data_IF_011375391022
#
_entry.id   IF_011375391022
#
_cell.length_a   1.000
_cell.length_b   1.000
_cell.length_c   1.000
_cell.angle_alpha   90.00
_cell.angle_beta   90.00
_cell.angle_gamma   90.00
#
_symmetry.space_group_name_H-M   'P 1'
#
loop_
_entity.id
_entity.type
_entity.pdbx_description
1 polymer ?
#
# COMPACT_ATOMS: atom_id res chain seq x y z
N UNK A 1 -21.56 -4.70 -4.07
CA UNK A 1 -21.02 -5.11 -3.97
C UNK A 1 -21.48 -6.17 -2.36
N UNK A 2 -21.41 -5.19 -1.22
CA UNK A 2 -22.10 -5.58 -0.37
C UNK A 2 -24.02 -6.43 -0.71
N UNK A 3 -24.32 -6.08 -1.28
CA UNK A 3 -25.81 -6.34 -1.62
C UNK A 3 -25.90 -8.06 -2.22
N UNK A 4 -24.44 -8.38 -2.88
CA UNK A 4 -23.98 -9.00 -4.06
C UNK A 4 -23.79 -10.17 -2.90
N UNK A 5 -22.80 -9.80 -1.96
CA UNK A 5 -22.05 -10.78 -0.96
C UNK A 5 -23.23 -10.93 0.59
N UNK A 6 -24.03 -10.39 0.76
CA UNK A 6 -24.84 -10.50 1.72
C UNK A 6 -26.34 -11.40 0.65
N UNK A 7 -26.48 -12.03 -0.81
CA UNK A 7 -26.96 -12.47 -0.97
C UNK A 7 -26.67 -13.95 -1.24
N UNK A 8 -25.19 -14.25 -1.72
CA UNK A 8 -24.46 -15.14 -1.55
C UNK A 8 -24.45 -16.03 -0.45
N UNK A 9 -23.89 -15.20 1.28
CA UNK A 9 -23.95 -15.84 1.97
C UNK A 9 -25.24 -16.59 2.33
N UNK A 10 -26.58 -15.84 2.38
CA UNK A 10 -27.88 -16.46 2.19
C UNK A 10 -28.00 -17.71 1.76
N UNK A 11 -27.19 -17.56 0.29
CA UNK A 11 -27.42 -18.88 -0.47
C UNK A 11 -26.75 -19.92 -0.07
N UNK A 12 -25.38 -19.58 0.73
CA UNK A 12 -24.27 -20.56 0.80
C UNK A 12 -23.49 -20.81 0.18
N UNK A 13 -23.41 -19.84 -0.63
CA UNK A 13 -22.10 -19.10 -1.86
C UNK A 13 -20.91 -18.94 -1.16
N UNK A 14 -19.95 -19.27 -0.18
CA UNK A 14 -19.26 -18.55 0.24
C UNK A 14 -17.56 -18.50 -0.06
N UNK A 15 -17.63 -19.34 -1.54
CA UNK A 15 -16.51 -18.75 -2.13
C UNK A 15 -16.62 -18.05 -3.04
N UNK A 16 -17.70 -17.77 -4.15
CA UNK A 16 -18.25 -16.73 -4.90
C UNK A 16 -18.26 -15.33 -4.01
N UNK A 17 -18.84 -15.28 -2.68
CA UNK A 17 -19.15 -14.59 -1.87
C UNK A 17 -17.43 -13.82 -1.59
N UNK A 18 -16.72 -14.77 -1.37
CA UNK A 18 -15.19 -14.54 -1.26
C UNK A 18 -14.46 -14.10 -2.42
N UNK A 19 -14.92 -14.35 -3.32
CA UNK A 19 -14.36 -13.91 -5.08
C UNK A 19 -14.98 -12.47 -5.47
N UNK A 20 -15.98 -12.39 -5.10
CA UNK A 20 -16.92 -10.71 -5.29
C UNK A 20 -16.51 -9.90 -4.31
N UNK A 21 -15.76 -10.14 -2.67
CA UNK A 21 -15.47 -9.41 -2.28
C UNK A 21 -13.97 -8.81 -2.19
N UNK A 22 -13.31 -10.44 -2.95
CA UNK A 22 -11.87 -9.87 -3.31
C UNK A 22 -11.93 -8.58 -5.01
N UNK A 23 -12.44 -9.05 -5.68
CA UNK A 23 -12.75 -8.14 -6.63
C UNK A 23 -13.16 -6.69 -6.74
N UNK A 24 -14.16 -6.95 -5.80
CA UNK A 24 -14.60 -5.87 -5.15
C UNK A 24 -13.34 -4.61 -4.44
N UNK A 25 -12.81 -5.02 -3.36
CA UNK A 25 -11.52 -4.26 -2.93
C UNK A 25 -10.48 -4.28 -4.12
N UNK A 26 -10.06 -5.09 -4.62
CA UNK A 26 -9.19 -4.99 -6.03
C UNK A 26 -9.46 -3.68 -7.23
N UNK A 27 -11.01 -3.62 -7.04
CA UNK A 27 -11.65 -2.61 -8.10
C UNK A 27 -11.36 -1.20 -7.65
N UNK A 28 -11.76 -0.95 -5.98
CA UNK A 28 -11.39 0.08 -5.46
C UNK A 28 -9.95 0.63 -5.21
N UNK A 29 -9.20 -0.28 -5.17
CA UNK A 29 -7.56 0.21 -4.97
C UNK A 29 -7.37 0.52 -6.28
N UNK A 30 -8.11 -0.35 -7.89
CA UNK A 30 -7.15 0.20 -8.77
C UNK A 30 -7.44 1.41 -9.65
N UNK A 31 -9.00 1.88 -8.73
CA UNK A 31 -9.93 2.73 -9.28
C UNK A 31 -9.05 4.19 -8.51
N UNK A 32 -8.31 4.13 -7.43
CA UNK A 32 -7.99 5.00 -6.56
C UNK A 32 -6.29 5.35 -6.92
N UNK A 33 -5.60 4.13 -7.39
CA UNK A 33 -4.60 4.22 -8.24
C UNK A 33 -4.60 4.50 -9.48
N UNK A 34 -5.61 4.54 -10.45
CA UNK A 34 -5.91 5.58 -11.67
C UNK A 34 -6.02 6.93 -11.39
N UNK A 35 -7.26 6.95 -10.71
CA UNK A 35 -7.12 8.81 -10.46
C UNK A 35 -5.96 9.42 -9.84
N UNK A 36 -5.43 9.12 -9.29
CA UNK A 36 -4.14 9.44 -8.60
C UNK A 36 -3.25 9.86 -9.89
N UNK A 37 -3.03 8.83 -10.33
CA UNK A 37 -2.16 8.98 -11.98
C UNK A 37 -2.43 9.72 -12.42
N UNK A 38 -4.07 10.10 -12.92
CA UNK A 38 -4.56 10.94 -14.16
C UNK A 38 -4.48 12.60 -13.22
N UNK A 39 -4.79 12.66 -11.76
CA UNK A 39 -4.26 14.02 -11.27
C UNK A 39 -2.95 14.35 -11.21
N UNK A 40 -2.01 13.06 -11.26
CA UNK A 40 -0.45 13.78 -11.38
C UNK A 40 -0.04 14.00 -12.73
N UNK A 41 -0.83 13.12 -13.94
CA UNK A 41 -0.80 14.15 -15.18
C UNK A 41 -1.12 15.24 -15.42
N UNK A 42 -2.71 15.72 -14.78
CA UNK A 42 -3.45 17.10 -15.04
C UNK A 42 -2.46 17.74 -14.29
N UNK A 43 -1.49 17.70 -13.23
CA UNK A 43 -1.02 18.73 -12.42
C UNK A 43 0.55 18.91 -13.13
N UNK A 44 0.87 17.98 -13.84
CA UNK A 44 2.19 18.02 -14.58
C UNK A 44 3.37 17.15 -13.30
N UNK A 45 2.91 16.21 -12.73
CA UNK A 45 3.76 15.89 -11.47
C UNK A 45 4.39 14.96 -12.12
N UNK A 46 5.57 14.46 -11.41
CA UNK A 46 6.33 12.99 -11.58
C UNK A 46 5.12 11.95 -11.47
N UNK A 47 5.96 10.82 -11.65
CA UNK A 47 5.27 9.43 -11.31
C UNK A 47 4.62 9.47 -10.14
N UNK A 48 5.69 9.45 -9.30
CA UNK A 48 6.05 9.56 -8.47
C UNK A 48 5.39 10.33 -7.37
N UNK A 49 5.41 11.12 -7.14
CA UNK A 49 5.16 12.37 -7.13
C UNK A 49 4.06 12.56 -6.21
N UNK A 50 3.92 13.30 -5.20
CA UNK A 50 2.71 13.59 -4.26
C UNK A 50 1.84 12.19 -2.98
N UNK A 51 1.09 12.52 -2.64
CA UNK A 51 0.47 11.32 -1.70
C UNK A 51 -0.40 11.37 -1.30
N UNK A 52 -2.07 10.54 -1.43
CA UNK A 52 -2.91 10.06 -1.00
C UNK A 52 -3.28 9.97 0.80
N UNK A 53 -3.83 11.02 1.12
CA UNK A 53 -3.89 10.82 2.86
C UNK A 53 -5.28 10.23 2.68
N UNK A 54 -5.86 9.24 3.49
CA UNK A 54 -7.30 8.68 3.76
C UNK A 54 -7.44 9.31 5.49
N UNK A 55 -8.71 8.88 5.41
CA UNK A 55 -9.13 9.40 7.16
C UNK A 55 -8.98 8.10 7.87
N UNK A 56 -8.62 8.34 9.14
CA UNK A 56 -8.69 6.61 10.38
C UNK A 56 -6.92 6.55 9.87
N UNK A 57 -5.92 7.05 9.19
CA UNK A 57 -4.41 6.54 8.68
C UNK A 57 -4.05 7.86 9.66
N UNK A 58 -2.54 7.30 10.05
CA UNK A 58 -2.29 8.52 11.00
C UNK A 58 -1.92 9.95 10.37
N UNK A 59 -2.11 10.02 9.06
CA UNK A 59 -2.11 11.42 8.26
C UNK A 59 -2.94 11.90 8.65
N UNK A 60 -4.23 11.09 8.68
CA UNK A 60 -5.63 11.95 8.75
C UNK A 60 -6.43 10.87 10.05
N UNK A 61 -6.13 11.20 10.88
CA UNK A 61 -6.54 10.08 12.14
C UNK A 61 -8.09 10.24 12.50
N UNK A 62 -8.45 11.27 12.52
CA UNK A 62 -9.88 11.68 12.77
C UNK A 62 -10.90 11.48 11.53
N UNK A 63 -12.10 10.28 11.89
CA UNK A 63 -12.72 9.83 10.82
C UNK A 63 -13.69 10.56 10.61
N UNK A 64 -14.13 11.36 11.84
CA UNK A 64 -15.19 12.81 11.98
C UNK A 64 -15.37 13.61 10.83
N UNK A 65 -14.19 13.27 10.63
CA UNK A 65 -13.72 14.62 9.30
C UNK A 65 -14.12 14.54 7.87
N UNK A 66 -14.47 13.31 7.81
CA UNK A 66 -15.16 12.42 6.28
C UNK A 66 -16.63 13.52 6.15
N UNK A 67 -16.98 14.11 7.06
CA UNK A 67 -18.30 14.87 6.87
C UNK A 67 -18.29 16.07 6.43
N UNK A 68 -16.36 17.03 6.34
CA UNK A 68 -16.62 17.53 5.59
C UNK A 68 -16.42 17.71 4.15
N UNK A 69 -15.43 16.66 3.55
CA UNK A 69 -15.81 16.18 2.36
C UNK A 69 -16.42 15.89 1.65
N UNK A 70 -17.25 14.80 2.49
CA UNK A 70 -18.59 14.64 1.78
C UNK A 70 -19.98 15.67 1.33
N UNK A 71 -19.31 16.80 2.57
CA UNK A 71 -20.27 18.51 2.22
C UNK A 71 -19.82 18.55 0.57
N UNK A 72 -18.67 18.51 0.62
CA UNK A 72 -17.60 19.74 -0.26
C UNK A 72 -17.76 18.89 -1.63
N UNK A 73 -18.13 17.43 -1.62
CA UNK A 73 -18.15 16.64 -3.09
C UNK A 73 -19.56 16.54 -3.29
N UNK A 74 -19.96 16.69 -2.46
CA UNK A 74 -21.65 16.23 -2.54
C UNK A 74 -21.47 14.87 -2.85
N UNK A 75 -20.90 13.98 -2.26
CA UNK A 75 -20.93 12.50 -2.15
C UNK A 75 -22.01 11.64 -2.06
N UNK A 76 -22.77 11.82 -0.80
CA UNK A 76 -24.07 11.25 -1.84
C UNK A 76 -25.35 11.28 -2.85
N UNK A 77 -24.87 12.07 -4.11
CA UNK A 77 -25.14 12.40 -5.28
C UNK A 77 -24.59 11.36 -6.07
N UNK A 78 -23.35 10.45 -5.65
CA UNK A 78 -22.91 9.63 -5.97
C UNK A 78 -23.35 8.21 -5.40
N UNK A 79 -24.05 8.43 -4.59
CA UNK A 79 -24.76 6.82 -3.64
C UNK A 79 -23.66 6.58 -2.70
N UNK A 80 -22.48 7.61 -2.11
CA UNK A 80 -21.89 7.25 -1.00
C UNK A 80 -22.68 7.67 0.21
N UNK A 81 -22.66 7.00 1.46
CA UNK A 81 -23.26 7.22 2.92
C UNK A 81 -21.80 7.52 3.80
N UNK A 82 -22.40 7.96 4.76
CA UNK A 82 -21.31 7.61 5.59
C UNK A 82 -21.95 6.89 7.31
N UNK A 83 -21.57 5.46 7.92
CA UNK A 83 -22.07 4.72 9.05
C UNK A 83 -22.46 5.73 10.38
N UNK A 84 -22.41 5.29 11.32
CA UNK A 84 -23.09 5.90 12.52
C UNK A 84 -21.15 6.16 12.90
N UNK A 85 -20.35 5.59 12.70
CA UNK A 85 -18.77 5.90 13.48
C UNK A 85 -17.87 6.17 12.01
N UNK A 86 -18.86 6.90 10.94
CA UNK A 86 -18.43 7.69 9.84
C UNK A 86 -17.47 7.13 9.20
N UNK A 87 -17.65 5.61 9.13
CA UNK A 87 -17.23 4.88 7.69
C UNK A 87 -18.14 4.80 6.51
N UNK A 88 -17.60 5.08 5.49
CA UNK A 88 -17.77 5.12 3.81
C UNK A 88 -18.18 3.85 4.02
N UNK A 89 -19.73 4.65 3.57
CA UNK A 89 -20.95 2.98 2.81
C UNK A 89 -20.85 3.13 1.71
N UNK A 90 -20.56 2.91 0.68
CA UNK A 90 -20.05 1.22 0.41
C UNK A 90 -18.59 1.04 0.64
N UNK A 91 -18.45 -0.08 1.47
CA UNK A 91 -17.21 -0.44 2.21
C UNK A 91 -15.90 -0.22 1.09
N UNK A 92 -16.33 -1.08 -0.12
CA UNK A 92 -15.60 -1.19 -1.48
C UNK A 92 -15.70 0.20 -2.13
N UNK A 93 -15.46 1.48 -1.18
CA UNK A 93 -14.84 2.88 -1.25
C UNK A 93 -13.59 3.58 -0.85
N UNK A 94 -12.80 4.62 -1.20
CA UNK A 94 -11.68 5.09 -0.87
C UNK A 94 -12.10 6.22 -0.92
N UNK A 95 -11.50 7.49 -0.31
CA UNK A 95 -11.90 8.84 -0.27
C UNK A 95 -10.70 9.14 0.65
N UNK A 96 -10.11 10.06 -0.61
CA UNK A 96 -8.27 11.16 0.25
C UNK A 96 -8.58 12.25 0.12
N UNK A 97 -7.56 12.66 0.54
CA UNK A 97 -6.74 13.82 0.26
C UNK A 97 -5.47 13.53 -0.97
N UNK A 98 -5.63 14.62 -1.82
CA UNK A 98 -4.08 14.42 -3.10
C UNK A 98 -3.03 15.23 -2.34
N UNK A 99 -2.18 15.54 -1.47
CA UNK A 99 -1.46 16.16 -1.28
C UNK A 99 0.10 16.01 -2.58
N UNK A 100 0.49 17.51 -3.46
CA UNK A 100 0.53 17.25 -4.89
C UNK A 100 1.85 17.91 -4.52
N UNK A 101 2.58 18.41 -2.84
CA UNK A 101 3.81 18.60 -2.99
C UNK A 101 5.38 17.98 -3.28
N UNK A 102 6.08 17.94 -3.85
CA UNK A 102 7.28 16.89 -4.05
C UNK A 102 7.82 16.38 -3.03
N UNK A 103 7.75 17.10 -1.44
CA UNK A 103 8.05 16.55 -0.20
C UNK A 103 6.90 15.85 0.84
N UNK A 104 6.08 15.64 -0.24
CA UNK A 104 4.63 15.32 0.48
C UNK A 104 5.54 13.60 0.66
N UNK A 105 4.97 12.87 2.35
CA UNK A 105 5.36 11.63 2.76
C UNK A 105 4.10 11.07 3.29
N UNK A 106 4.38 9.75 3.72
CA UNK A 106 3.44 9.44 4.96
C UNK A 106 4.04 9.80 5.96
N UNK A 107 3.41 10.41 7.24
CA UNK A 107 3.73 10.71 8.38
C UNK A 107 2.50 9.86 9.91
N UNK A 108 3.06 9.73 10.58
CA UNK A 108 2.66 8.93 11.72
C UNK A 108 2.57 10.39 12.96
N UNK A 109 1.68 10.43 13.47
CA UNK A 109 1.58 11.23 14.88
C UNK A 109 3.13 11.37 16.07
N UNK A 110 3.31 10.21 15.90
CA UNK A 110 4.10 9.57 17.05
C UNK A 110 5.57 9.77 16.93
N UNK A 111 6.61 9.98 15.71
CA UNK A 111 7.66 9.83 15.37
C UNK A 111 7.80 11.60 14.64
N UNK A 112 6.80 12.04 14.05
CA UNK A 112 6.67 13.51 13.56
C UNK A 112 7.77 13.83 12.01
N UNK A 113 9.00 12.57 12.00
CA UNK A 113 10.21 12.78 11.77
C UNK A 113 10.16 12.73 10.02
N UNK A 114 9.61 13.55 9.17
CA UNK A 114 10.15 13.78 7.85
C UNK A 114 11.26 14.31 7.23
N UNK A 115 11.89 12.78 6.25
CA UNK A 115 12.61 13.01 5.20
C UNK A 115 13.25 14.42 5.21
N UNK A 116 14.43 14.31 5.02
CA UNK A 116 15.41 15.39 4.27
C UNK A 116 15.02 15.40 2.96
N UNK A 117 14.82 14.43 2.17
CA UNK A 117 14.90 14.02 0.58
C UNK A 117 13.06 13.81 0.44
N UNK A 118 13.18 13.94 -0.75
CA UNK A 118 11.97 13.08 -1.16
C UNK A 118 11.66 11.73 -1.09
N UNK A 119 10.63 11.60 -0.56
CA UNK A 119 10.55 9.95 -1.37
C UNK A 119 9.92 9.56 -2.18
N UNK A 120 9.88 8.85 -3.38
CA UNK A 120 9.00 7.50 -4.27
C UNK A 120 7.94 7.74 -3.60
N UNK A 121 7.22 7.54 -4.26
CA UNK A 121 5.53 6.57 -3.74
C UNK A 121 5.80 5.29 -4.20
N UNK A 122 5.20 4.48 -3.46
CA UNK A 122 4.67 3.25 -4.25
C UNK A 122 3.48 2.81 -4.71
N UNK A 123 3.81 2.94 -6.24
CA UNK A 123 2.71 2.94 -7.27
C UNK A 123 2.27 1.02 -7.18
N UNK A 124 1.07 0.85 -6.98
CA UNK A 124 0.74 -0.26 -7.40
C UNK A 124 1.63 -0.84 -9.18
N UNK A 125 1.85 -1.55 -8.57
CA UNK A 125 2.95 -2.28 -9.74
C UNK A 125 2.21 -2.95 -10.57
N UNK A 126 1.86 -2.64 -12.11
CA UNK A 126 1.15 -2.73 -12.90
C UNK A 126 1.29 -4.29 -13.26
N UNK A 127 0.76 -4.82 -13.24
CA UNK A 127 0.61 -6.71 -13.26
C UNK A 127 1.45 -7.08 -14.74
N UNK A 128 1.10 -6.17 -15.35
CA UNK A 128 1.84 -6.59 -16.66
C UNK A 128 3.44 -6.17 -16.89
N UNK A 129 3.58 -5.25 -16.05
CA UNK A 129 5.17 -5.45 -15.74
C UNK A 129 5.90 -6.48 -14.71
N UNK A 130 5.55 -6.89 -14.33
CA UNK A 130 5.43 -8.30 -13.60
C UNK A 130 6.50 -9.37 -14.61
N UNK A 131 7.95 -9.70 -14.38
CA UNK A 131 8.60 -10.72 -14.95
C UNK A 131 7.26 -12.21 -15.10
N UNK A 132 6.51 -12.48 -15.78
CA UNK A 132 5.51 -13.80 -15.54
C UNK A 132 4.20 -13.71 -15.46
N UNK A 133 3.66 -12.19 -15.54
CA UNK A 133 2.22 -11.88 -15.75
C UNK A 133 2.13 -11.13 -16.72
N UNK A 134 1.69 -12.08 -17.75
CA UNK A 134 0.80 -11.51 -18.49
C UNK A 134 -0.59 -11.17 -19.22
N UNK A 135 -1.25 -9.87 -19.42
CA UNK A 135 -2.27 -10.07 -19.53
C UNK A 135 -2.86 -9.76 -21.12
N UNK A 136 -3.32 -10.85 -22.07
CA UNK A 136 -3.31 -10.52 -23.25
C UNK A 136 -5.09 -11.06 -23.48
N UNK A 137 -5.58 -10.31 -24.49
CA UNK A 137 -6.99 -10.27 -24.38
C UNK A 137 -8.12 -10.58 -23.55
N UNK A 138 -7.86 -9.61 -22.16
CA UNK A 138 -8.72 -9.81 -21.47
C UNK A 138 -8.62 -11.49 -20.34
N UNK A 139 -7.75 -12.15 -20.72
CA UNK A 139 -7.42 -13.18 -20.02
C UNK A 139 -6.18 -13.26 -18.85
N UNK A 140 -6.23 -13.26 -17.41
CA UNK A 140 -4.97 -13.14 -16.61
C UNK A 140 -4.73 -14.52 -16.58
N UNK A 141 -3.48 -14.73 -16.90
CA UNK A 141 -2.57 -15.92 -16.76
C UNK A 141 -1.37 -15.86 -15.69
N UNK A 142 -1.66 -16.69 -14.53
CA UNK A 142 -0.72 -16.85 -13.99
C UNK A 142 0.28 -18.09 -14.25
N UNK A 143 1.71 -17.38 -14.79
CA UNK A 143 2.61 -18.32 -14.76
C UNK A 143 2.46 -19.11 -13.26
N UNK A 144 1.84 -20.65 -13.25
CA UNK A 144 1.52 -21.75 -12.67
C UNK A 144 3.09 -22.29 -12.12
N UNK A 145 3.84 -21.30 -11.86
CA UNK A 145 5.11 -22.08 -11.38
C UNK A 145 5.48 -21.72 -9.77
N UNK A 146 4.62 -22.28 -9.33
CA UNK A 146 4.34 -21.90 -7.69
C UNK A 146 6.20 -22.26 -6.95
N UNK A 147 6.82 -23.37 -7.81
CA UNK A 147 7.67 -23.48 -7.75
C UNK A 147 9.27 -22.39 -7.77
N UNK A 148 8.76 -21.03 -8.58
CA UNK A 148 9.80 -20.13 -8.69
C UNK A 148 9.02 -19.04 -7.62
N UNK A 149 8.80 -19.30 -6.71
CA UNK A 149 7.99 -18.41 -5.31
C UNK A 149 8.78 -19.06 -4.16
N UNK A 150 8.53 -20.45 -4.29
CA UNK A 150 9.33 -21.60 -3.26
C UNK A 150 11.07 -21.25 -3.27
N UNK A 151 11.42 -21.08 -4.47
CA UNK A 151 12.66 -20.73 -5.16
C UNK A 151 13.04 -19.33 -4.44
N UNK A 152 12.62 -18.47 -4.82
CA UNK A 152 12.95 -16.91 -4.32
C UNK A 152 12.53 -17.05 -3.21
N UNK A 153 12.05 -17.39 -2.21
CA UNK A 153 11.95 -17.71 -0.64
C UNK A 153 13.19 -18.28 -0.43
N UNK A 154 13.61 -19.13 -0.43
CA UNK A 154 14.79 -20.44 0.03
C UNK A 154 16.24 -19.69 -0.61
N UNK A 155 16.06 -18.60 -1.76
CA UNK A 155 17.13 -17.38 -2.00
C UNK A 155 17.30 -16.64 -0.98
N UNK A 156 15.97 -16.06 -0.82
CA UNK A 156 15.88 -15.29 0.48
C UNK A 156 16.49 -15.30 1.83
N UNK A 157 16.52 -16.47 1.65
CA UNK A 157 16.68 -17.00 3.46
C UNK A 157 18.24 -17.57 3.91
N UNK A 158 18.59 -17.92 2.37
CA UNK A 158 20.66 -17.83 2.59
C UNK A 158 21.28 -16.26 2.40
N UNK A 159 20.50 -15.19 1.75
CA UNK A 159 21.08 -14.39 1.80
C UNK A 159 20.84 -13.06 3.62
N UNK A 160 20.63 -14.18 4.12
CA UNK A 160 19.99 -13.45 5.38
C UNK A 160 20.66 -14.32 7.07
N UNK A 161 21.88 -14.66 6.37
CA UNK A 161 22.61 -15.55 7.30
C UNK A 161 23.48 -14.44 7.79
N UNK A 162 23.13 -14.61 9.18
CA UNK A 162 23.51 -13.15 10.46
C UNK A 162 25.17 -13.45 10.60
N UNK A 163 25.74 -14.09 10.27
CA UNK A 163 27.68 -14.27 10.53
C UNK A 163 28.52 -13.79 9.63
N UNK A 164 28.02 -13.38 8.62
CA UNK A 164 28.62 -12.51 7.58
C UNK A 164 29.27 -10.91 7.73
N UNK A 165 30.12 -10.32 8.74
CA UNK A 165 30.08 -9.43 9.18
C UNK A 165 31.00 -8.97 10.38
N UNK A 166 31.94 -9.26 10.66
CA UNK A 166 33.26 -8.83 11.08
C UNK A 166 34.18 -8.84 11.26
N UNK A 167 34.55 -8.11 10.34
CA UNK A 167 36.54 -8.26 9.64
C UNK A 167 37.10 -6.56 9.70
N UNK A 168 37.31 -6.23 10.56
CA UNK A 168 38.22 -5.30 10.24
C UNK A 168 40.12 -5.78 11.00
N UNK A 169 40.78 -5.34 9.95
CA UNK A 169 42.18 -6.29 10.28
C UNK A 169 42.87 -5.33 11.00
N UNK A 170 44.16 -6.19 11.75
CA UNK A 170 45.27 -5.28 12.41
C UNK A 170 45.64 -4.33 12.61
N UNK A 171 46.03 -4.39 14.11
CA UNK A 171 47.64 -3.56 14.34
C UNK A 171 48.06 -4.42 15.48
N UNK A 172 49.54 -4.87 15.55
CA UNK A 172 50.10 -6.07 15.94
C UNK A 172 50.20 -6.21 17.26
N UNK A 173 50.27 -7.43 18.37
CA UNK A 173 50.66 -8.11 19.54
C UNK A 173 51.83 -7.51 19.72
N UNK A 174 51.96 -7.17 20.97
CA UNK A 174 53.10 -6.71 21.91
C UNK A 174 52.91 -6.81 23.48
N UNK A 175 53.40 -8.36 23.81
CA UNK A 175 53.49 -8.80 25.14
C UNK A 175 53.72 -7.80 26.30
N UNK A 176 53.12 -8.14 27.42
CA UNK A 176 54.06 -7.08 28.50
C UNK A 176 52.82 -6.98 29.64
N UNK A 177 53.37 -7.87 31.17
CA UNK A 177 53.18 -8.06 32.19
C UNK A 177 52.69 -6.40 33.17
N UNK A 178 51.57 -6.93 33.67
CA UNK A 178 51.45 -6.28 34.80
C UNK A 178 52.60 -5.64 36.11
N UNK A 179 52.49 -4.49 36.36
CA UNK A 179 51.69 -4.34 37.99
C UNK A 179 52.03 -2.49 38.26
N UNK A 180 50.93 -2.08 39.54
CA UNK A 180 50.32 -0.77 39.46
C UNK A 180 51.46 -0.03 40.68
N UNK A 181 51.03 1.00 39.94
CA UNK A 181 50.89 2.32 41.52
C UNK A 181 49.89 3.38 41.06
#
# INVERSE_FOLDING_TARGET
VTELMARLERDGEFAEQLFVHGLGVQTAEGMAEWLHAEVRKALGMGPDQGRRWSWGYPACPEQAEHEKVFRLLDAPSIGLSLSGGYAVEPEQSTVAIIAHHPQSVYFGMKSGRLPAEASPDTIIADPRRRAGHRVTDGAVFFDDDADAYERSREEAVEDNDPQAGNGNSRLGEATGELDPA
#
